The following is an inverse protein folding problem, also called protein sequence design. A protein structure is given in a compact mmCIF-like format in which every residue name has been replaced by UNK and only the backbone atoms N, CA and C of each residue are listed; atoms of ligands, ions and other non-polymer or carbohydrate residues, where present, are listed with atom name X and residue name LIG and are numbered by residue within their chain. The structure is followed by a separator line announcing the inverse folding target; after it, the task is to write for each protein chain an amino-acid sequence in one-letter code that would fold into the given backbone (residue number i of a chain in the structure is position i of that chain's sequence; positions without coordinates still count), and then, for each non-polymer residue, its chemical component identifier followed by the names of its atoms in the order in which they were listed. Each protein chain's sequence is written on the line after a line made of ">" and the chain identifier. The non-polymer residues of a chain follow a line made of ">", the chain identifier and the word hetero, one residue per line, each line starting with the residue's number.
data_IF_144732881140
#
_entry.id   IF_144732881140
#
_cell.length_a   1.000
_cell.length_b   1.000
_cell.length_c   1.000
_cell.angle_alpha   90.00
_cell.angle_beta   90.00
_cell.angle_gamma   90.00
#
_symmetry.space_group_name_H-M   'P 1'
#
loop_
_entity.id
_entity.type
_entity.pdbx_description
1 polymer ?
#
# COMPACT_ATOMS: atom_id res chain seq x y z
N UNK A 1 -0.73 8.52 -0.97
CA UNK A 1 0.22 9.81 -1.92
C UNK A 1 1.00 10.78 -0.79
N UNK A 2 0.42 11.29 -0.01
CA UNK A 2 0.44 12.60 1.13
C UNK A 2 2.04 12.16 1.04
N UNK A 3 2.10 10.73 1.69
CA UNK A 3 3.43 10.18 2.73
C UNK A 3 4.49 10.80 1.66
N UNK A 4 4.46 10.69 0.07
CA UNK A 4 5.66 11.19 -0.46
C UNK A 4 5.87 12.42 -0.77
N UNK A 5 5.06 13.67 -0.07
CA UNK A 5 5.11 15.32 0.18
C UNK A 5 6.44 15.48 0.99
N UNK A 6 7.27 16.54 1.18
CA UNK A 6 7.55 17.00 2.18
C UNK A 6 7.56 17.36 3.34
N UNK A 7 6.28 17.31 3.71
CA UNK A 7 5.27 17.94 5.05
C UNK A 7 5.30 16.62 5.52
N UNK A 8 5.45 15.29 4.98
CA UNK A 8 5.36 14.05 5.85
C UNK A 8 6.69 14.04 6.53
N UNK A 9 7.74 14.63 6.66
CA UNK A 9 8.75 15.03 6.93
C UNK A 9 8.72 16.18 7.82
N UNK A 10 8.66 17.39 7.54
CA UNK A 10 8.52 18.43 7.96
C UNK A 10 7.51 19.31 9.21
N UNK A 11 6.17 18.17 8.82
CA UNK A 11 5.56 18.63 10.08
C UNK A 11 5.27 17.85 11.13
N UNK A 12 5.00 17.95 12.50
CA UNK A 12 5.14 16.97 13.24
C UNK A 12 3.90 15.91 12.96
N UNK A 13 4.35 14.46 13.49
CA UNK A 13 3.99 13.29 12.99
C UNK A 13 1.82 13.30 13.38
N UNK A 14 2.12 13.70 14.86
CA UNK A 14 0.42 13.87 14.53
C UNK A 14 -0.68 14.51 13.89
N UNK A 15 -0.07 16.25 13.85
CA UNK A 15 -0.47 16.88 12.71
C UNK A 15 -0.43 16.24 11.39
N UNK A 16 0.74 15.48 10.57
CA UNK A 16 0.20 14.76 9.54
C UNK A 16 -0.49 14.07 9.55
N UNK A 17 -0.65 13.01 10.40
CA UNK A 17 -1.73 12.48 10.39
C UNK A 17 -3.37 12.75 10.38
N UNK A 18 -3.52 13.93 11.39
CA UNK A 18 -4.65 14.67 11.55
C UNK A 18 -5.13 14.96 9.83
N UNK A 19 -4.19 15.89 9.62
CA UNK A 19 -4.60 16.65 7.99
C UNK A 19 -4.41 15.66 6.86
N UNK A 20 -3.38 14.75 6.85
CA UNK A 20 -3.12 14.43 5.29
C UNK A 20 -3.81 12.47 5.54
N UNK A 21 -3.08 12.12 6.46
CA UNK A 21 -3.62 10.22 6.86
C UNK A 21 -5.16 10.51 7.49
N UNK A 22 -5.79 11.18 7.89
CA UNK A 22 -7.04 11.33 7.77
C UNK A 22 -7.41 10.21 8.44
N UNK A 23 -7.04 9.10 9.46
CA UNK A 23 -7.51 8.07 9.50
C UNK A 23 -8.82 7.62 10.21
N UNK A 24 -9.83 7.09 9.51
CA UNK A 24 -11.11 6.88 10.13
C UNK A 24 -11.72 5.74 10.94
N UNK A 25 -10.69 4.77 11.39
CA UNK A 25 -10.77 3.47 12.48
C UNK A 25 -11.61 2.84 12.09
N UNK A 26 -12.43 2.57 10.78
CA UNK A 26 -13.41 1.61 10.52
C UNK A 26 -12.82 0.52 10.18
N UNK A 27 -13.24 -0.90 10.74
CA UNK A 27 -12.56 -2.44 10.29
C UNK A 27 -13.21 -2.51 9.07
N UNK A 28 -12.73 -2.40 7.86
CA UNK A 28 -13.03 -2.72 6.58
C UNK A 28 -13.76 -4.41 6.21
N UNK A 29 -13.10 -5.49 7.13
CA UNK A 29 -13.56 -6.74 7.25
C UNK A 29 -14.80 -6.75 7.50
N UNK A 30 -15.26 -6.04 8.94
CA UNK A 30 -16.43 -6.17 9.85
C UNK A 30 -17.28 -5.15 8.72
N UNK A 31 -17.08 -4.18 8.48
CA UNK A 31 -17.89 -3.54 7.46
C UNK A 31 -18.43 -4.68 6.36
N UNK A 32 -17.81 -5.05 5.23
CA UNK A 32 -17.90 -6.21 4.40
C UNK A 32 -18.89 -7.05 4.83
N UNK A 33 -18.47 -7.71 5.96
CA UNK A 33 -19.74 -8.89 6.55
C UNK A 33 -20.48 -8.21 7.22
N UNK A 34 -20.89 -6.80 7.09
CA UNK A 34 -22.18 -6.17 7.51
C UNK A 34 -22.57 -6.00 6.59
N UNK A 35 -22.52 -6.57 5.24
CA UNK A 35 -23.25 -6.24 4.09
C UNK A 35 -23.74 -7.84 3.38
N UNK A 36 -22.85 -8.53 3.91
CA UNK A 36 -23.13 -9.98 3.58
C UNK A 36 -21.92 -10.88 2.52
N UNK A 37 -21.21 -10.20 2.29
CA UNK A 37 -19.83 -10.53 1.81
C UNK A 37 -18.78 -11.41 2.26
N UNK A 38 -18.06 -12.22 1.95
CA UNK A 38 -17.36 -13.11 2.30
C UNK A 38 -15.95 -11.66 2.03
N UNK A 39 -14.96 -12.26 3.04
CA UNK A 39 -13.74 -10.88 3.48
C UNK A 39 -13.20 -12.38 3.92
N UNK A 40 -10.79 -11.67 3.05
CA UNK A 40 -10.35 -12.41 3.75
C UNK A 40 -8.80 -11.24 3.77
N UNK A 41 -8.48 -11.09 4.66
CA UNK A 41 -6.82 -10.56 4.93
C UNK A 41 -6.18 -11.20 4.48
N UNK A 42 -5.21 -10.70 3.91
CA UNK A 42 -3.44 -11.76 3.08
C UNK A 42 -2.98 -10.85 3.51
N UNK A 43 -1.87 -11.46 3.83
CA UNK A 43 -0.46 -11.12 4.21
C UNK A 43 0.63 -11.23 3.46
N UNK A 44 0.84 -12.81 2.71
CA UNK A 44 1.01 -12.96 1.41
C UNK A 44 1.30 -13.19 -0.01
N UNK A 45 2.66 -13.14 -0.63
CA UNK A 45 1.86 -13.17 -2.35
C UNK A 45 1.56 -14.55 -2.69
N UNK A 46 1.58 -15.46 -1.97
CA UNK A 46 1.34 -17.18 -2.01
C UNK A 46 -0.43 -16.94 -1.70
N UNK A 47 -1.13 -16.03 -0.01
CA UNK A 47 -2.61 -15.97 0.22
C UNK A 47 -3.05 -15.23 -0.53
N UNK A 48 -2.85 -14.15 -1.38
CA UNK A 48 -3.27 -13.38 -2.31
C UNK A 48 -3.26 -14.31 -3.74
N UNK A 49 -2.67 -15.15 -4.16
CA UNK A 49 -3.16 -16.42 -5.28
C UNK A 49 -4.47 -16.54 -5.29
N UNK A 50 -3.84 -17.19 -3.70
CA UNK A 50 -5.20 -18.30 -3.42
C UNK A 50 -6.50 -17.90 -3.33
N UNK A 51 -6.51 -16.35 -2.57
CA UNK A 51 -7.60 -15.67 -2.30
C UNK A 51 -8.08 -15.32 -3.78
N UNK A 52 -7.74 -14.59 -4.87
CA UNK A 52 -7.96 -14.82 -5.75
C UNK A 52 -8.35 -15.96 -7.26
N UNK A 53 -8.09 -17.25 -6.83
CA UNK A 53 -8.28 -18.32 -7.45
C UNK A 53 -9.84 -18.64 -6.89
N UNK A 54 -10.37 -18.27 -6.32
CA UNK A 54 -11.79 -18.38 -5.64
C UNK A 54 -13.09 -17.75 -6.22
N UNK A 55 -13.85 -18.36 -6.26
CA UNK A 55 -14.81 -18.19 -7.52
C UNK A 55 -15.87 -17.34 -6.41
N UNK A 56 -16.73 -16.25 -7.10
CA UNK A 56 -17.67 -15.33 -6.39
C UNK A 56 -17.04 -14.17 -6.07
N UNK A 57 -18.06 -13.25 -5.60
CA UNK A 57 -17.81 -11.73 -5.21
C UNK A 57 -17.35 -12.06 -3.77
N UNK A 58 -16.07 -11.29 -3.74
CA UNK A 58 -15.39 -11.31 -2.55
C UNK A 58 -14.58 -10.17 -2.24
N UNK A 59 -14.13 -9.70 -0.87
CA UNK A 59 -13.16 -8.00 -0.59
C UNK A 59 -11.86 -8.84 -0.20
N UNK A 60 -10.65 -9.09 -0.60
CA UNK A 60 -9.77 -9.56 -0.48
C UNK A 60 -8.77 -8.16 0.34
N UNK A 61 -8.48 -7.91 1.61
CA UNK A 61 -8.22 -7.03 2.36
C UNK A 61 -6.40 -7.44 2.54
N UNK A 62 -5.66 -6.16 1.66
CA UNK A 62 -3.99 -6.08 2.12
C UNK A 62 -3.61 -4.99 2.83
N UNK A 63 -3.23 -5.12 4.07
CA UNK A 63 -2.33 -4.09 4.95
C UNK A 63 -1.67 -4.11 4.45
N UNK A 64 -1.21 -2.40 4.09
CA UNK A 64 -0.25 -1.64 3.79
C UNK A 64 0.75 -0.47 4.70
N UNK A 65 1.92 -0.79 4.95
CA UNK A 65 2.24 0.45 5.91
C UNK A 65 2.52 1.72 5.19
N UNK A 66 2.27 3.11 5.40
CA UNK A 66 2.49 4.14 4.20
C UNK A 66 4.11 4.59 3.93
N UNK A 67 4.71 4.18 5.57
CA UNK A 67 6.13 4.55 5.67
C UNK A 67 6.76 3.82 4.99
N UNK A 68 6.67 2.53 5.40
CA UNK A 68 7.68 1.57 4.25
C UNK A 68 6.86 1.10 2.97
N UNK A 69 5.95 1.96 2.62
CA UNK A 69 5.57 1.80 1.18
C UNK A 69 6.41 3.03 0.34
N UNK A 70 7.21 4.52 1.37
CA UNK A 70 7.41 5.04 0.20
C UNK A 70 9.20 4.48 -0.04
N UNK A 71 9.74 3.82 1.00
CA UNK A 71 11.09 3.31 1.36
C UNK A 71 10.95 2.30 0.16
N UNK A 72 10.13 1.42 0.11
CA UNK A 72 10.07 0.62 -0.78
C UNK A 72 10.02 0.93 -2.40
N UNK A 73 9.15 2.27 -2.76
CA UNK A 73 9.28 3.34 -4.22
C UNK A 73 10.26 3.51 -4.08
N UNK A 74 11.41 3.88 -3.29
CA UNK A 74 12.58 4.61 -3.42
C UNK A 74 13.18 3.35 -4.15
N UNK A 75 13.51 2.60 -3.39
CA UNK A 75 14.24 1.18 -3.70
C UNK A 75 13.61 1.00 -5.40
N UNK A 76 12.38 0.84 -5.99
CA UNK A 76 12.33 0.34 -6.95
C UNK A 76 12.64 1.76 -7.94
N UNK A 77 12.35 2.97 -7.83
CA UNK A 77 12.90 4.04 -8.49
C UNK A 77 14.65 3.87 -8.34
N UNK A 78 15.29 3.71 -7.37
CA UNK A 78 16.62 3.37 -8.05
C UNK A 78 17.23 2.73 -8.80
N UNK A 79 16.62 1.80 -8.72
CA UNK A 79 16.84 0.22 -8.93
C UNK A 79 16.28 0.43 -10.86
N UNK A 80 15.47 1.23 -10.91
CA UNK A 80 14.81 1.53 -12.30
C UNK A 80 15.93 2.42 -12.80
N UNK A 81 16.00 3.60 -12.09
CA UNK A 81 17.36 4.61 -12.70
C UNK A 81 18.81 3.86 -12.93
N UNK A 82 19.31 3.03 -12.44
CA UNK A 82 20.72 2.17 -12.56
C UNK A 82 20.18 1.65 -13.75
N UNK A 83 19.03 0.71 -13.67
CA UNK A 83 18.65 0.21 -15.01
C UNK A 83 18.79 1.05 -16.23
N UNK A 84 18.46 2.03 -16.75
CA UNK A 84 18.35 2.85 -17.42
C UNK A 84 19.51 3.86 -17.85
N UNK A 85 20.10 4.43 -16.62
CA UNK A 85 21.33 4.42 -17.11
C UNK A 85 22.88 3.79 -17.28
N UNK A 86 22.58 2.57 -17.46
CA UNK A 86 23.29 1.33 -17.65
C UNK A 86 23.38 1.07 -19.21
N UNK A 87 21.81 1.01 -19.68
CA UNK A 87 21.25 1.40 -20.75
C UNK A 87 22.23 2.12 -21.60
N UNK A 88 21.43 3.63 -21.46
CA UNK A 88 22.12 4.87 -21.77
C UNK A 88 23.29 4.81 -22.36
N UNK A 89 24.50 4.47 -21.56
CA UNK A 89 25.81 4.14 -21.65
C UNK A 89 26.28 2.84 -22.40
N UNK A 90 25.74 2.01 -22.87
CA UNK A 90 25.83 1.04 -23.27
C UNK A 90 25.75 1.48 -24.99
N UNK A 91 25.40 2.43 -25.55
CA UNK A 91 25.73 3.25 -26.36
C UNK A 91 26.95 3.63 -27.40
#
# INVERSE_FOLDING_TARGET
>A
IFSFLPQSTTLDPQRFEQLFGTPHNVDIGQLVQAHGLPNTTVKTVAQLKGALAQNGSRVIIVNTDRRQNVADHDAVYAAVYAAVSKALKAE
#
